data_IF_258685540763
#
_entry.id   IF_258685540763
#
_cell.length_a   1.000
_cell.length_b   1.000
_cell.length_c   1.000
_cell.angle_alpha   90.00
_cell.angle_beta   90.00
_cell.angle_gamma   90.00
#
_symmetry.space_group_name_H-M   'P 1'
#
loop_
_entity.id
_entity.type
_entity.pdbx_description
1 polymer ?
#
# COMPACT_ATOMS: atom_id res chain seq x y z
N UNK A 1 -9.36 11.13 -7.75
CA UNK A 1 -8.79 10.06 -6.49
C UNK A 1 -9.15 9.22 -6.22
N UNK A 2 -8.76 8.39 -6.29
CA UNK A 2 -8.73 6.83 -5.72
C UNK A 2 -10.06 6.88 -4.23
N UNK A 3 -11.42 6.28 -4.84
CA UNK A 3 -12.23 5.84 -3.68
C UNK A 3 -11.87 5.76 -2.30
N UNK A 4 -11.18 4.85 -2.15
CA UNK A 4 -10.51 4.20 -0.66
C UNK A 4 -9.76 5.13 -0.08
N UNK A 5 -8.81 5.98 -0.84
CA UNK A 5 -7.96 6.96 -0.40
C UNK A 5 -9.12 8.28 -0.18
N UNK A 6 -10.09 8.52 -1.04
CA UNK A 6 -10.98 9.75 -0.18
C UNK A 6 -11.88 8.91 1.23
N UNK A 7 -12.40 7.50 1.30
CA UNK A 7 -12.97 7.47 2.83
C UNK A 7 -11.79 7.70 3.86
N UNK A 8 -10.54 7.19 3.25
CA UNK A 8 -9.23 7.20 4.60
C UNK A 8 -9.54 8.55 4.73
N UNK A 9 -9.06 9.68 3.92
CA UNK A 9 -8.92 11.01 4.58
C UNK A 9 -10.25 11.71 4.90
N UNK A 10 -11.66 11.03 4.40
CA UNK A 10 -12.41 11.53 5.12
C UNK A 10 -12.75 11.07 7.28
N UNK A 11 -12.32 9.84 6.86
CA UNK A 11 -12.51 9.25 8.54
C UNK A 11 -10.94 9.85 9.31
N UNK A 12 -9.94 10.42 8.61
CA UNK A 12 -8.71 11.12 9.52
C UNK A 12 -9.42 12.73 9.70
N UNK A 13 -9.82 13.17 8.95
CA UNK A 13 -10.09 14.53 8.85
C UNK A 13 -11.83 14.78 10.70
N UNK A 14 -12.46 13.24 10.37
CA UNK A 14 -13.26 13.26 11.40
C UNK A 14 -12.24 12.64 12.51
N UNK A 15 -11.31 12.34 12.75
CA UNK A 15 -10.71 12.14 13.69
C UNK A 15 -9.99 13.00 14.76
N UNK A 16 -9.41 13.78 13.34
CA UNK A 16 -8.84 15.59 13.83
C UNK A 16 -9.58 16.13 14.94
N UNK A 17 -10.74 16.50 13.92
CA UNK A 17 -11.92 16.88 14.47
C UNK A 17 -12.02 16.54 16.19
N UNK A 18 -12.57 15.51 16.26
CA UNK A 18 -12.68 14.86 17.99
C UNK A 18 -11.41 15.53 19.05
N UNK A 19 -10.30 14.93 17.89
CA UNK A 19 -8.99 15.71 19.00
C UNK A 19 -9.17 17.00 19.09
N UNK A 20 -9.42 17.97 18.85
CA UNK A 20 -9.55 19.09 18.50
C UNK A 20 -10.38 20.02 19.44
N UNK A 21 -11.25 19.07 19.27
CA UNK A 21 -12.67 19.42 20.25
C UNK A 21 -12.23 19.00 21.84
N UNK A 22 -11.70 17.91 21.80
CA UNK A 22 -11.07 17.56 23.65
C UNK A 22 -9.84 18.77 23.99
N UNK A 23 -9.06 18.94 22.58
CA UNK A 23 -8.13 19.78 23.05
C UNK A 23 -8.53 21.49 23.48
N UNK A 24 -9.60 21.73 23.04
CA UNK A 24 -10.38 22.89 23.22
C UNK A 24 -10.91 22.79 24.68
N UNK A 25 -11.30 21.51 25.00
CA UNK A 25 -11.97 20.97 26.56
C UNK A 25 -11.10 21.86 27.68
N UNK A 26 -9.55 20.83 27.42
CA UNK A 26 -8.67 20.84 28.20
C UNK A 26 -7.98 21.83 28.26
N UNK A 27 -7.67 23.07 27.41
CA UNK A 27 -7.56 24.17 27.42
C UNK A 27 -8.53 25.46 28.27
N UNK A 28 -9.92 25.34 27.97
CA UNK A 28 -10.65 25.75 28.86
C UNK A 28 -10.41 25.57 30.06
N UNK A 29 -9.98 24.55 30.64
CA UNK A 29 -10.11 23.48 31.91
C UNK A 29 -8.27 24.32 32.21
N UNK A 30 -7.57 24.58 31.58
CA UNK A 30 -6.40 25.20 31.83
C UNK A 30 -5.68 23.86 32.12
N UNK A 31 -5.74 22.58 31.76
CA UNK A 31 -5.24 21.34 31.75
C UNK A 31 -4.10 21.38 30.49
N UNK A 32 -2.79 22.54 31.08
CA UNK A 32 -1.70 22.57 30.02
C UNK A 32 -1.07 20.61 29.49
N UNK A 33 -0.98 20.37 30.19
CA UNK A 33 -0.54 18.64 30.33
C UNK A 33 -1.15 17.98 29.49
N UNK A 34 -2.79 17.95 29.76
CA UNK A 34 -3.67 17.54 28.81
C UNK A 34 -3.59 17.80 27.29
N UNK A 35 -3.56 19.58 26.90
CA UNK A 35 -3.64 19.97 25.80
C UNK A 35 -2.36 19.53 25.12
N UNK A 36 -1.17 19.10 25.52
CA UNK A 36 0.49 18.95 25.16
C UNK A 36 0.38 17.34 24.68
N UNK A 37 -0.71 16.46 25.51
CA UNK A 37 -0.96 15.26 24.66
C UNK A 37 -1.34 15.14 23.93
N UNK A 38 -2.67 15.97 23.64
CA UNK A 38 -3.66 15.62 22.57
C UNK A 38 -3.14 16.51 21.32
N UNK A 39 -2.14 17.52 21.22
CA UNK A 39 -1.44 17.98 20.78
C UNK A 39 -0.63 17.44 19.83
N UNK A 40 0.03 16.45 20.43
CA UNK A 40 0.85 15.39 20.23
C UNK A 40 0.23 14.25 19.25
N UNK A 41 -1.14 14.00 19.88
CA UNK A 41 -1.52 13.35 18.74
C UNK A 41 -2.17 13.28 17.67
N UNK A 42 -2.71 15.22 17.49
CA UNK A 42 -3.14 15.39 16.38
C UNK A 42 -2.33 15.42 15.56
N UNK A 43 -0.85 15.53 15.99
CA UNK A 43 0.76 15.74 14.97
C UNK A 43 0.90 14.30 14.42
N UNK A 44 0.43 13.05 15.26
CA UNK A 44 0.74 11.80 14.87
C UNK A 44 -0.50 11.61 13.94
N UNK A 45 -1.53 12.23 14.08
CA UNK A 45 -2.65 11.75 12.97
C UNK A 45 -2.07 12.71 11.30
N UNK A 46 -2.00 14.07 12.05
CA UNK A 46 -1.64 14.54 10.73
C UNK A 46 -0.73 13.83 9.65
N UNK A 47 0.07 13.34 10.85
CA UNK A 47 2.06 13.43 10.16
C UNK A 47 1.83 11.75 9.82
N UNK A 48 0.63 11.18 9.53
CA UNK A 48 0.64 9.47 9.50
C UNK A 48 1.21 9.27 8.14
N UNK A 49 2.36 8.86 8.18
CA UNK A 49 2.99 8.36 7.01
C UNK A 49 2.79 7.08 6.58
N UNK A 50 3.03 6.85 5.20
CA UNK A 50 3.00 5.19 4.63
C UNK A 50 4.12 5.50 3.92
N UNK A 51 5.10 4.57 4.51
CA UNK A 51 6.53 4.18 4.16
C UNK A 51 6.58 3.12 3.56
N UNK A 52 6.31 3.12 1.69
CA UNK A 52 6.23 1.69 1.25
C UNK A 52 7.65 1.51 0.86
N UNK A 53 8.22 0.45 0.72
CA UNK A 53 9.82 0.15 0.50
C UNK A 53 9.62 -0.61 -0.76
N UNK A 54 10.35 -0.10 -2.12
CA UNK A 54 10.66 -1.29 -3.00
C UNK A 54 11.57 -2.29 -2.71
N UNK A 55 11.11 -3.74 -2.69
CA UNK A 55 12.60 -4.59 -2.75
C UNK A 55 12.54 -5.68 -3.80
N UNK A 56 13.25 -6.11 -4.39
CA UNK A 56 13.71 -7.29 -5.38
C UNK A 56 15.27 -7.00 -5.72
N UNK A 57 15.31 -8.28 -6.49
CA UNK A 57 16.55 -8.33 -7.23
C UNK A 57 17.06 -7.31 -8.53
N UNK A 58 18.09 -6.83 -8.51
CA UNK A 58 18.95 -6.33 -9.88
C UNK A 58 17.86 -6.51 -10.32
N UNK A 59 18.14 -5.27 -11.39
CA UNK A 59 17.06 -5.42 -13.01
C UNK A 59 15.56 -5.98 -12.80
N UNK A 60 14.90 -5.80 -11.07
CA UNK A 60 13.55 -6.36 -11.32
C UNK A 60 12.83 -5.41 -11.66
N UNK A 61 13.30 -3.67 -11.97
CA UNK A 61 12.55 -2.51 -12.34
C UNK A 61 11.96 -1.71 -11.54
N UNK A 62 12.66 -1.48 -10.48
CA UNK A 62 11.88 -0.70 -9.10
C UNK A 62 12.00 0.37 -9.58
N UNK A 63 12.89 1.54 -9.65
CA UNK A 63 13.41 2.52 -10.79
C UNK A 63 12.31 2.77 -11.53
N UNK A 64 12.07 1.80 -12.52
CA UNK A 64 11.53 2.05 -13.68
C UNK A 64 9.82 1.60 -13.19
N UNK A 65 9.47 1.31 -11.77
CA UNK A 65 7.87 1.32 -11.28
C UNK A 65 7.57 2.27 -10.58
N UNK A 66 8.54 2.99 -10.24
CA UNK A 66 8.48 4.33 -9.05
C UNK A 66 8.25 5.52 -10.58
N UNK A 67 9.34 5.64 -11.36
CA UNK A 67 9.11 6.27 -12.38
C UNK A 67 7.58 6.51 -13.27
N UNK A 68 7.04 4.74 -13.64
CA UNK A 68 5.77 5.07 -13.77
C UNK A 68 4.48 5.52 -13.18
N UNK A 69 4.68 5.60 -11.68
CA UNK A 69 4.03 6.12 -10.59
C UNK A 69 3.85 7.00 -10.68
N UNK A 70 5.39 8.18 -10.96
CA UNK A 70 5.10 9.49 -11.29
C UNK A 70 5.10 10.24 -12.98
N UNK A 71 4.82 9.11 -13.63
CA UNK A 71 4.52 9.66 -14.75
C UNK A 71 5.79 10.05 -15.81
N UNK A 72 6.96 10.39 -15.11
CA UNK A 72 7.82 10.58 -15.60
C UNK A 72 9.37 9.43 -15.47
N UNK A 73 10.23 9.98 -16.38
CA UNK A 73 11.60 9.14 -16.12
C UNK A 73 12.40 10.36 -15.23
N UNK A 74 12.28 10.31 -13.90
CA UNK A 74 13.02 10.77 -12.85
C UNK A 74 14.53 10.05 -12.24
N UNK A 75 14.29 8.84 -11.87
CA UNK A 75 15.00 7.76 -11.15
C UNK A 75 15.89 6.56 -12.33
N UNK A 76 17.24 7.17 -12.63
CA UNK A 76 18.01 6.41 -13.52
C UNK A 76 17.50 4.76 -13.46
N UNK A 77 17.31 4.15 -14.53
CA UNK A 77 17.25 2.86 -14.57
C UNK A 77 17.90 2.40 -16.03
N UNK A 78 18.62 1.76 -15.54
CA UNK A 78 19.60 0.84 -16.68
C UNK A 78 19.63 -0.48 -16.10
N UNK A 79 20.76 -1.05 -16.90
CA UNK A 79 20.76 -2.98 -17.22
C UNK A 79 22.37 -2.89 -16.09
N UNK A 80 22.84 -1.93 -15.30
CA UNK A 80 23.72 -2.16 -14.64
C UNK A 80 23.53 -1.56 -12.98
N UNK A 81 24.09 -2.09 -12.03
CA UNK A 81 23.54 -1.54 -10.64
C UNK A 81 23.31 -0.30 -10.73
N UNK A 82 22.47 0.86 -10.38
CA UNK A 82 22.16 2.05 -10.77
C UNK A 82 21.54 2.68 -9.21
N UNK A 83 21.37 1.95 -8.61
CA UNK A 83 20.49 2.70 -7.33
C UNK A 83 21.62 2.90 -6.08
N UNK A 84 22.16 3.63 -5.99
CA UNK A 84 23.93 3.46 -4.89
C UNK A 84 23.17 3.62 -3.43
N UNK A 85 22.03 4.78 -3.79
CA UNK A 85 21.59 5.25 -2.10
C UNK A 85 20.24 5.46 -2.27
N UNK A 86 19.92 5.47 -1.18
CA UNK A 86 18.29 5.27 -0.90
C UNK A 86 17.61 6.49 -1.10
N UNK A 87 16.58 6.13 -1.95
CA UNK A 87 15.77 7.90 -2.55
C UNK A 87 14.76 7.57 -1.83
N UNK A 88 14.24 8.84 -0.84
CA UNK A 88 12.85 9.08 -0.90
C UNK A 88 11.84 9.55 -1.51
N UNK A 89 10.76 9.39 -2.03
CA UNK A 89 9.74 10.57 -2.73
C UNK A 89 8.69 10.61 -2.21
N UNK A 90 8.93 11.61 -2.02
CA UNK A 90 7.53 12.12 -1.41
C UNK A 90 7.14 13.24 -2.01
N UNK A 91 5.48 13.78 -1.47
CA UNK A 91 4.27 14.75 -2.23
C UNK A 91 5.46 16.10 -2.31
N UNK A 92 5.58 16.73 -3.34
CA UNK A 92 6.25 17.91 -3.53
C UNK A 92 5.24 19.03 -2.21
N UNK A 93 4.05 18.80 -1.63
CA UNK A 93 3.88 19.49 -0.43
C UNK A 93 4.44 19.49 1.24
N UNK A 94 5.28 18.65 1.06
CA UNK A 94 6.11 18.14 1.98
C UNK A 94 7.41 19.15 1.99
N UNK A 95 7.74 19.75 0.93
CA UNK A 95 8.87 20.39 0.99
C UNK A 95 8.62 22.04 1.35
N UNK A 96 9.61 21.98 2.26
CA UNK A 96 9.76 23.33 3.20
C UNK A 96 9.80 24.90 2.77
N UNK A 97 10.68 24.72 1.83
CA UNK A 97 10.66 26.23 1.04
C UNK A 97 10.88 25.96 -0.59
N UNK A 98 9.35 25.29 -1.17
CA UNK A 98 9.53 24.95 -2.79
C UNK A 98 11.03 24.14 -3.30
N UNK A 99 11.98 23.28 -2.83
CA UNK A 99 13.09 22.88 -3.10
C UNK A 99 12.45 21.17 -3.90
N UNK A 100 12.86 20.93 -5.01
CA UNK A 100 12.33 19.99 -5.56
C UNK A 100 12.87 18.44 -5.09
N UNK A 101 14.33 18.48 -4.18
CA UNK A 101 15.06 17.88 -3.59
C UNK A 101 15.93 18.35 -2.49
N UNK A 102 16.14 17.28 -1.46
CA UNK A 102 17.62 17.16 -0.40
C UNK A 102 18.42 16.39 -0.80
N UNK A 103 19.84 16.63 -0.72
CA UNK A 103 20.97 15.04 -0.49
C UNK A 103 21.24 15.42 0.31
N UNK A 104 21.25 14.03 1.36
CA UNK A 104 21.87 14.40 2.38
C UNK A 104 23.15 13.33 2.92
N UNK A 105 24.13 14.09 3.57
CA UNK A 105 25.48 13.31 3.42
C UNK A 105 26.14 12.90 4.51
N UNK A 106 26.76 12.09 4.36
CA UNK A 106 26.97 10.88 5.44
C UNK A 106 28.24 11.98 6.69
N UNK A 107 28.43 12.64 6.68
CA UNK A 107 28.79 13.95 7.59
C UNK A 107 28.07 14.73 8.11
N UNK A 108 26.65 14.61 7.42
CA UNK A 108 25.76 15.43 7.91
C UNK A 108 25.39 16.34 7.41
N UNK A 109 26.21 16.69 6.46
CA UNK A 109 25.71 18.03 5.31
C UNK A 109 24.76 17.80 4.60
N UNK A 110 23.97 18.80 4.06
CA UNK A 110 22.48 18.70 3.12
C UNK A 110 22.84 20.02 1.93
N UNK A 111 22.54 19.15 0.94
CA UNK A 111 22.50 19.99 -0.68
C UNK A 111 21.17 20.09 -0.79
N UNK A 112 20.82 21.30 -1.01
CA UNK A 112 19.36 21.42 -1.81
C UNK A 112 19.23 21.09 -3.41
N UNK A 113 18.68 20.77 -3.70
CA UNK A 113 18.45 20.50 -5.08
C UNK A 113 17.21 21.62 -5.81
N UNK A 114 17.16 22.43 -6.55
CA UNK A 114 16.20 23.74 -6.70
C UNK A 114 15.47 22.84 -8.01
N UNK A 115 16.41 21.75 -8.50
CA UNK A 115 15.78 20.74 -9.40
C UNK A 115 15.66 19.74 -9.55
N UNK A 116 15.19 18.60 -9.54
CA UNK A 116 15.39 17.57 -9.17
C UNK A 116 14.55 16.87 -10.78
N UNK A 117 15.40 17.35 -11.85
CA UNK A 117 15.40 16.29 -12.60
C UNK A 117 16.35 14.74 -13.14
N UNK A 118 16.17 14.00 -14.18
CA UNK A 118 17.06 13.37 -14.37
C UNK A 118 18.67 13.39 -14.22
N UNK A 119 18.90 13.95 -15.09
CA UNK A 119 20.83 14.71 -14.82
C UNK A 119 21.06 14.76 -13.32
N UNK A 120 20.13 15.55 -12.60
CA UNK A 120 21.19 16.08 -11.72
C UNK A 120 20.80 14.79 -10.47
N UNK A 121 19.47 14.60 -10.54
CA UNK A 121 19.44 12.94 -9.53
C UNK A 121 20.47 11.94 -10.12
N UNK A 122 20.52 11.82 -11.19
CA UNK A 122 22.07 10.25 -11.37
C UNK A 122 23.24 10.13 -10.98
N UNK A 123 23.55 12.35 -11.05
CA UNK A 123 24.84 12.60 -10.40
C UNK A 123 25.24 12.19 -9.60
N UNK A 124 24.42 12.02 -8.12
CA UNK A 124 23.89 11.70 -6.63
C UNK A 124 24.02 10.23 -6.87
N UNK A 125 23.16 9.76 -7.34
CA UNK A 125 22.00 7.97 -6.90
C UNK A 125 23.02 7.24 -8.13
N UNK A 126 23.34 7.65 -9.55
CA UNK A 126 24.27 6.21 -9.88
C UNK A 126 25.47 5.85 -9.45
N UNK A 127 25.53 4.71 -10.11
CA UNK A 127 26.98 4.14 -9.54
C UNK A 127 28.13 4.58 -10.73
N UNK A 128 27.12 5.02 -11.25
CA UNK A 128 28.43 5.60 -12.84
C UNK A 128 28.56 7.01 -12.10
N UNK A 129 28.22 7.92 -11.48
CA UNK A 129 28.65 8.93 -10.58
C UNK A 129 29.91 8.82 -10.53
N UNK A 130 30.47 10.04 -9.88
CA UNK A 130 32.40 9.43 -10.08
C UNK A 130 32.34 9.05 -8.60
N UNK A 131 32.72 7.84 -8.17
CA UNK A 131 32.73 6.63 -6.83
C UNK A 131 32.26 7.23 -5.48
N UNK A 132 33.18 8.64 -5.21
CA UNK A 132 33.49 9.68 -4.59
C UNK A 132 32.05 10.85 -3.75
N UNK A 133 31.33 10.89 -5.06
CA UNK A 133 30.11 11.25 -4.24
C UNK A 133 28.85 10.37 -3.65
N UNK A 134 29.38 9.31 -4.45
CA UNK A 134 28.05 8.23 -4.17
C UNK A 134 28.29 7.61 -2.58
N UNK A 135 29.86 7.61 -2.24
CA UNK A 135 29.95 6.96 -1.48
C UNK A 135 29.77 8.27 0.11
N UNK A 136 29.70 8.78 0.07
CA UNK A 136 29.18 9.94 0.88
C UNK A 136 28.04 10.59 1.10
N UNK A 137 27.17 9.92 -0.16
CA UNK A 137 25.52 10.10 0.06
C UNK A 137 24.86 9.26 0.69
N UNK A 138 24.21 9.92 1.94
CA UNK A 138 23.42 8.94 3.23
C UNK A 138 22.08 8.63 2.35
N UNK A 139 21.39 9.93 2.19
CA UNK A 139 20.14 9.73 1.03
C UNK A 139 19.40 10.68 0.58
N UNK A 140 19.02 10.53 -0.95
CA UNK A 140 18.16 11.65 -1.30
C UNK A 140 16.53 11.80 -0.68
N UNK A 141 16.32 12.79 -0.61
CA UNK A 141 14.98 13.16 -0.62
C UNK A 141 14.32 14.09 -1.59
N UNK A 142 13.26 13.35 -2.30
CA UNK A 142 12.72 14.01 -3.86
C UNK A 142 11.10 14.41 -3.65
N UNK A 143 11.09 15.98 -3.62
CA UNK A 143 9.70 15.96 -3.78
C UNK A 143 8.73 16.31 -5.00
N UNK A 144 8.12 15.42 -5.28
CA UNK A 144 7.58 15.25 -6.80
C UNK A 144 6.01 16.00 -6.72
N UNK A 145 5.61 16.37 -8.17
CA UNK A 145 3.73 16.56 -8.52
C UNK A 145 3.47 15.19 -8.81
N UNK A 146 3.29 14.25 -8.11
CA UNK A 146 2.47 13.09 -8.30
C UNK A 146 1.54 12.71 -7.22
N UNK A 147 0.21 12.36 -8.24
CA UNK A 147 -1.06 11.93 -7.23
C UNK A 147 -0.86 10.83 -6.54
N UNK A 148 0.24 9.80 -6.73
CA UNK A 148 0.12 9.15 -6.06
C UNK A 148 0.52 8.93 -4.71
N UNK A 149 1.83 9.69 -4.43
CA UNK A 149 2.40 10.85 -3.09
C UNK A 149 1.64 11.32 -2.67
N UNK A 150 0.38 11.71 -3.00
CA UNK A 150 -0.58 13.15 -1.93
C UNK A 150 -0.86 11.84 -1.09
N UNK A 151 -0.96 12.45 0.49
CA UNK A 151 -1.67 11.99 1.37
C UNK A 151 -0.98 11.01 1.82
N UNK A 152 0.57 11.62 2.66
CA UNK A 152 1.90 11.24 3.23
C UNK A 152 2.30 9.66 2.97
N UNK A 153 2.07 9.62 1.77
CA UNK A 153 2.79 8.29 1.06
C UNK A 153 4.04 8.76 1.02
N UNK A 154 5.09 8.13 1.45
CA UNK A 154 6.59 7.99 1.18
C UNK A 154 7.23 6.35 0.30
N UNK A 155 7.63 7.06 -1.13
CA UNK A 155 7.77 6.07 -1.95
C UNK A 155 9.60 5.53 -1.37
N UNK A 156 9.99 4.30 -1.21
CA UNK A 156 11.79 4.60 -1.07
C UNK A 156 12.10 3.36 -1.78
N UNK A 157 12.96 3.93 -2.93
CA UNK A 157 13.46 3.13 -3.74
C UNK A 157 15.17 2.33 -2.71
N UNK A 158 15.09 1.71 -2.78
CA UNK A 158 16.09 0.92 -2.35
C UNK A 158 17.07 0.28 -3.38
N UNK A 159 18.40 0.14 -2.60
CA UNK A 159 19.71 -0.27 -3.60
C UNK A 159 19.47 -2.31 -4.04
N UNK A 160 19.44 -2.85 -5.15
CA UNK A 160 19.48 -4.06 -5.17
C UNK A 160 19.83 -4.90 -4.19
N UNK A 161 19.07 -6.28 -4.43
CA UNK A 161 19.69 -6.77 -2.77
C UNK A 161 20.72 -7.74 -3.11
N UNK A 162 21.42 -7.66 -4.38
CA UNK A 162 22.38 -8.30 -4.55
C UNK A 162 23.64 -6.67 -4.83
N UNK A 163 23.53 -5.35 -4.12
CA UNK A 163 24.42 -4.70 -3.70
C UNK A 163 25.35 -4.94 -3.44
N UNK A 164 26.59 -4.49 -4.07
CA UNK A 164 27.57 -5.03 -3.65
C UNK A 164 28.47 -4.55 -2.55
N UNK A 165 28.06 -3.49 -2.03
CA UNK A 165 28.74 -2.54 -0.60
C UNK A 165 28.13 -3.32 0.90
N UNK A 166 29.10 -3.69 1.76
CA UNK A 166 29.17 -4.12 2.22
C UNK A 166 28.68 -2.31 3.46
N UNK A 167 27.23 -2.78 3.83
CA UNK A 167 26.87 -1.13 4.73
C UNK A 167 25.77 -0.63 3.83
N UNK A 168 25.42 -1.26 2.74
CA UNK A 168 24.08 -0.86 2.21
C UNK A 168 22.62 -2.22 2.57
N UNK A 169 23.10 -3.04 2.80
CA UNK A 169 22.01 -4.11 3.35
C UNK A 169 21.69 -3.96 4.98
N UNK A 170 22.30 -3.44 5.54
CA UNK A 170 22.29 -2.91 6.98
C UNK A 170 21.10 -1.75 6.52
N UNK A 171 21.48 -0.89 5.97
CA UNK A 171 20.49 0.31 5.59
C UNK A 171 19.00 0.30 5.06
N UNK A 172 19.36 -0.89 4.52
CA UNK A 172 18.24 -0.86 3.28
C UNK A 172 17.33 -1.81 4.56
N UNK A 173 17.99 -2.93 5.19
CA UNK A 173 17.35 -3.66 6.56
C UNK A 173 16.49 -2.82 7.34
N UNK A 174 17.14 -1.71 7.96
CA UNK A 174 16.74 -0.88 9.08
C UNK A 174 15.72 -0.18 8.52
N UNK A 175 15.19 0.48 7.08
CA UNK A 175 14.71 0.89 6.49
C UNK A 175 13.19 -0.03 6.37
N UNK A 176 13.63 -1.33 5.51
CA UNK A 176 12.44 -2.15 5.69
C UNK A 176 11.56 -2.59 7.41
N UNK A 177 12.43 -2.59 8.16
CA UNK A 177 11.87 -2.79 9.33
C UNK A 177 11.09 -1.01 10.16
N UNK A 178 11.55 0.14 9.58
CA UNK A 178 10.34 0.85 9.30
C UNK A 178 9.62 1.39 8.72
N UNK A 179 9.20 0.27 7.73
CA UNK A 179 8.02 1.15 6.46
C UNK A 179 6.58 0.13 7.18
N UNK A 180 5.69 0.84 6.38
CA UNK A 180 4.56 0.27 6.76
C UNK A 180 4.23 -0.88 5.41
N UNK A 181 4.46 -0.83 4.84
CA UNK A 181 4.89 -1.85 3.75
C UNK A 181 5.74 -2.53 2.35
N UNK A 182 6.02 -3.26 2.04
CA UNK A 182 7.29 -3.65 1.32
C UNK A 182 6.38 -4.30 0.33
N UNK A 183 7.09 -3.40 -1.29
CA UNK A 183 6.50 -4.36 -2.08
C UNK A 183 7.84 -5.03 -3.21
N UNK A 184 7.31 -6.36 -3.31
CA UNK A 184 8.69 -7.23 -3.63
C UNK A 184 8.74 -7.58 -4.59
N UNK A 185 9.40 -7.51 -5.68
CA UNK A 185 9.20 -7.43 -7.82
C UNK A 185 10.15 -8.09 -7.61
N UNK A 186 9.43 -9.14 -8.57
CA UNK A 186 10.17 -10.48 -9.12
C UNK A 186 10.02 -10.30 -10.97
N UNK A 187 10.95 -10.63 -11.50
CA UNK A 187 11.27 -10.91 -12.58
C UNK A 187 10.63 -11.79 -13.58
N UNK A 188 10.13 -11.07 -14.66
CA UNK A 188 8.86 -12.08 -15.42
C UNK A 188 9.99 -13.28 -16.16
N UNK A 189 11.51 -12.75 -16.80
CA UNK A 189 12.47 -13.64 -17.59
C UNK A 189 13.04 -14.61 -16.27
N UNK A 190 13.44 -14.29 -14.91
CA UNK A 190 13.59 -15.29 -14.01
C UNK A 190 12.72 -14.95 -12.72
N UNK A 191 11.43 -15.52 -12.59
CA UNK A 191 10.61 -15.43 -11.51
C UNK A 191 10.81 -16.02 -10.73
N UNK A 192 11.40 -15.82 -9.36
CA UNK A 192 11.85 -16.67 -8.02
C UNK A 192 12.87 -17.61 -8.24
N UNK A 193 13.80 -16.94 -8.35
CA UNK A 193 15.40 -17.50 -8.22
C UNK A 193 15.63 -17.75 -6.25
N UNK A 194 16.15 -18.94 -6.20
CA UNK A 194 17.12 -19.09 -4.57
C UNK A 194 17.38 -17.73 -4.22
N UNK A 195 17.31 -16.63 -4.28
CA UNK A 195 17.89 -15.44 -4.49
C UNK A 195 16.64 -14.69 -3.86
N UNK A 196 15.98 -14.85 -4.42
CA UNK A 196 14.12 -13.94 -4.23
C UNK A 196 13.66 -14.48 -2.71
N UNK A 197 13.73 -16.07 -2.83
CA UNK A 197 13.35 -16.54 -2.06
C UNK A 197 13.65 -16.77 -0.04
N UNK A 198 14.99 -16.43 -0.31
CA UNK A 198 15.98 -16.27 1.02
C UNK A 198 15.85 -15.03 1.39
N UNK A 199 15.20 -14.12 0.14
CA UNK A 199 14.83 -12.50 1.06
C UNK A 199 14.24 -12.28 1.46
N UNK A 200 12.71 -12.70 0.75
CA UNK A 200 11.16 -12.94 1.12
C UNK A 200 11.40 -13.78 2.59
N UNK A 201 12.08 -14.46 2.90
CA UNK A 201 12.22 -15.36 4.53
C UNK A 201 12.70 -14.11 5.09
N UNK A 202 13.79 -13.66 4.94
CA UNK A 202 14.39 -12.77 5.71
C UNK A 202 13.31 -11.42 6.55
N UNK A 203 12.37 -11.12 5.06
CA UNK A 203 11.45 -9.82 4.69
C UNK A 203 10.71 -10.36 5.70
N UNK A 204 9.95 -11.35 5.44
CA UNK A 204 8.96 -12.36 6.53
C UNK A 204 9.10 -11.99 8.06
N UNK A 205 10.12 -11.88 8.37
CA UNK A 205 10.70 -11.53 10.04
C UNK A 205 10.87 -10.14 10.14
N UNK A 206 10.46 -9.03 9.76
CA UNK A 206 11.00 -8.25 9.98
C UNK A 206 9.83 -7.09 9.36
N UNK A 207 9.19 -7.39 8.57
CA UNK A 207 8.05 -6.47 8.15
C UNK A 207 6.54 -7.49 7.99
N UNK A 208 4.91 -7.17 8.34
CA UNK A 208 4.27 -7.88 8.73
C UNK A 208 3.13 -7.92 6.83
N UNK A 209 3.77 -6.84 6.14
CA UNK A 209 2.95 -6.50 5.12
C UNK A 209 4.22 -6.93 3.50
N UNK A 210 4.11 -7.84 3.13
CA UNK A 210 4.49 -8.05 2.42
C UNK A 210 3.35 -7.73 0.26
N UNK A 211 3.72 -7.06 -0.34
CA UNK A 211 2.73 -7.11 -1.65
C UNK A 211 3.84 -7.88 -2.82
N UNK A 212 3.57 -8.33 -3.69
CA UNK A 212 4.00 -9.32 -4.76
C UNK A 212 3.77 -8.74 -6.20
N UNK A 213 4.67 -8.01 -6.50
CA UNK A 213 4.32 -7.92 -8.03
C UNK A 213 5.44 -8.16 -9.03
N UNK A 214 4.56 -9.18 -10.02
CA UNK A 214 5.62 -9.86 -11.04
C UNK A 214 5.89 -8.81 -12.23
N UNK A 215 7.14 -8.20 -12.22
CA UNK A 215 7.35 -6.90 -12.91
C UNK A 215 7.44 -7.68 -14.51
N UNK A 216 7.52 -6.82 -15.81
CA UNK A 216 7.84 -7.38 -17.16
C UNK A 216 7.09 -8.29 -17.78
N UNK A 217 5.76 -8.29 -17.48
CA UNK A 217 4.55 -9.32 -18.01
C UNK A 217 4.99 -9.17 -19.69
N UNK A 218 5.02 -7.71 -20.32
CA UNK A 218 5.34 -7.42 -21.60
C UNK A 218 6.75 -8.36 -22.16
N UNK A 219 7.61 -8.49 -21.16
CA UNK A 219 8.77 -9.92 -22.35
C UNK A 219 8.50 -11.21 -21.94
N UNK A 220 7.26 -11.34 -21.34
CA UNK A 220 6.80 -13.29 -21.42
C UNK A 220 6.44 -13.07 -22.75
N UNK A 221 7.31 -14.75 -22.85
CA UNK A 221 7.12 -15.43 -24.23
C UNK A 221 6.07 -15.66 -24.46
N UNK A 222 4.98 -15.29 -25.26
CA UNK A 222 3.59 -15.36 -25.33
C UNK A 222 4.01 -16.84 -26.33
N UNK A 223 4.59 -16.91 -27.33
CA UNK A 223 5.44 -17.71 -28.49
C UNK A 223 5.82 -18.86 -28.38
N UNK A 224 6.15 -19.07 -26.61
CA UNK A 224 6.59 -20.29 -26.18
C UNK A 224 5.64 -20.97 -25.27
N UNK A 225 4.66 -20.77 -25.20
CA UNK A 225 3.08 -20.98 -24.64
C UNK A 225 3.42 -20.12 -22.92
N UNK A 226 4.17 -19.35 -22.87
CA UNK A 226 3.98 -19.17 -21.45
C UNK A 226 3.01 -17.64 -21.02
N UNK A 227 2.31 -17.54 -20.14
CA UNK A 227 1.45 -16.42 -19.90
C UNK A 227 2.00 -15.83 -18.86
N UNK A 228 1.52 -14.27 -18.13
CA UNK A 228 1.75 -14.13 -16.88
C UNK A 228 1.14 -14.38 -15.89
N UNK A 229 -0.32 -15.11 -16.43
CA UNK A 229 -1.25 -16.35 -15.59
C UNK A 229 -0.05 -17.46 -15.16
N UNK A 230 0.57 -18.12 -16.06
CA UNK A 230 1.35 -19.55 -15.59
C UNK A 230 2.39 -19.30 -15.02
N UNK A 231 3.21 -17.95 -14.96
CA UNK A 231 4.24 -17.81 -14.59
C UNK A 231 3.73 -17.74 -13.16
N UNK A 232 2.79 -16.32 -12.43
CA UNK A 232 1.99 -16.24 -11.32
C UNK A 232 1.75 -17.65 -10.69
N UNK A 233 1.13 -18.61 -11.97
CA UNK A 233 0.96 -19.80 -10.74
C UNK A 233 2.10 -20.80 -10.53
N UNK A 234 3.16 -20.78 -11.38
CA UNK A 234 4.26 -21.30 -10.76
C UNK A 234 5.16 -20.68 -9.24
N UNK A 235 5.21 -18.88 -9.88
CA UNK A 235 5.38 -19.04 -8.24
C UNK A 235 4.77 -18.99 -7.48
N UNK A 236 3.57 -19.28 -6.90
CA UNK A 236 2.63 -19.70 -6.41
C UNK A 236 2.93 -21.37 -5.55
N UNK A 237 3.22 -21.76 -6.28
CA UNK A 237 3.95 -23.27 -6.36
C UNK A 237 4.78 -23.00 -5.60
N UNK A 238 5.93 -22.29 -6.00
CA UNK A 238 7.05 -22.47 -5.40
C UNK A 238 7.29 -21.49 -4.00
N UNK A 239 6.42 -21.01 -4.16
CA UNK A 239 6.41 -20.03 -2.29
C UNK A 239 5.86 -21.01 -1.45
N UNK A 240 4.81 -22.16 -2.29
CA UNK A 240 4.26 -22.56 -1.44
C UNK A 240 5.46 -23.87 -0.44
N UNK A 241 5.98 -24.33 -1.93
CA UNK A 241 7.05 -25.51 -1.16
C UNK A 241 8.10 -24.49 -0.35
N UNK A 242 8.38 -23.91 -0.35
CA UNK A 242 9.38 -22.86 0.36
C UNK A 242 9.05 -22.50 1.19
N UNK A 243 7.86 -22.20 1.55
CA UNK A 243 7.12 -21.22 3.04
C UNK A 243 5.74 -22.58 3.30
N UNK A 244 5.99 -23.77 3.90
CA UNK A 244 5.07 -24.86 3.28
C UNK A 244 3.92 -24.18 4.84
N UNK A 245 4.99 -23.79 5.80
CA UNK A 245 3.77 -23.07 6.82
C UNK A 245 3.30 -21.55 7.22
N UNK A 246 3.19 -21.61 5.82
CA UNK A 246 2.60 -20.06 5.39
C UNK A 246 1.07 -20.03 5.67
N UNK A 247 0.17 -19.12 6.51
CA UNK A 247 -1.29 -19.49 6.44
C UNK A 247 -1.73 -19.42 5.06
N UNK A 248 -1.42 -18.41 4.11
CA UNK A 248 -2.25 -18.34 2.83
C UNK A 248 -0.99 -18.12 1.56
N UNK A 249 -0.99 -18.28 0.82
CA UNK A 249 -0.40 -18.04 -0.31
C UNK A 249 -0.43 -17.01 -0.97
N UNK A 250 0.17 -15.97 -0.78
CA UNK A 250 0.32 -14.47 -1.14
C UNK A 250 -0.14 -14.14 -2.55
N UNK A 251 -0.93 -12.90 -2.77
CA UNK A 251 -1.18 -12.48 -3.97
C UNK A 251 -0.33 -11.74 -5.22
N UNK A 252 0.03 -12.22 -6.34
CA UNK A 252 1.67 -12.20 -6.91
C UNK A 252 0.47 -11.16 -7.78
N UNK A 253 0.86 -10.11 -8.31
CA UNK A 253 0.21 -9.03 -9.48
C UNK A 253 1.12 -8.62 -10.09
N UNK A 254 0.56 -9.41 -11.33
CA UNK A 254 1.26 -9.41 -12.92
C UNK A 254 1.39 -7.75 -13.78
N UNK A 255 2.67 -6.70 -13.55
CA UNK A 255 2.51 -5.33 -14.02
C UNK A 255 3.55 -5.71 -14.98
N UNK A 256 3.51 -4.26 -16.08
CA UNK A 256 4.57 -3.69 -16.86
C UNK A 256 4.80 -2.03 -16.62
N UNK A 257 5.69 -2.52 -15.90
CA UNK A 257 6.27 -0.94 -15.00
C UNK A 257 6.66 0.43 -16.66
N UNK A 258 7.67 -0.66 -17.53
CA UNK A 258 7.92 0.02 -18.46
C UNK A 258 6.57 0.25 -19.74
N UNK A 259 5.83 0.06 -19.86
CA UNK A 259 4.42 -0.19 -20.55
C UNK A 259 3.35 1.30 -20.17
N UNK A 260 3.25 0.89 -18.90
CA UNK A 260 2.90 2.23 -18.69
C UNK A 260 3.94 3.31 -18.39
N UNK A 261 4.72 3.16 -17.68
CA UNK A 261 5.54 4.78 -18.12
C UNK A 261 5.96 5.53 -19.56
N UNK A 262 5.89 4.28 -20.49
CA UNK A 262 6.03 4.53 -21.49
C UNK A 262 4.08 5.42 -22.27
N UNK A 263 3.07 4.73 -21.62
CA UNK A 263 1.97 5.58 -21.67
C UNK A 263 1.70 6.61 -21.15
N UNK A 264 2.25 6.77 -19.81
CA UNK A 264 2.00 8.07 -18.73
C UNK A 264 3.24 9.26 -18.94
N UNK A 265 4.12 8.85 -19.26
CA UNK A 265 5.02 10.02 -19.56
C UNK A 265 4.54 10.99 -20.79
N UNK A 266 5.42 12.29 -20.65
CA UNK A 266 5.21 13.02 -21.93
C UNK A 266 6.55 13.31 -22.85
N UNK A 267 7.32 12.34 -22.12
CA UNK A 267 8.92 12.05 -22.42
C UNK A 267 9.15 11.30 -23.84
N UNK A 268 9.62 11.97 -24.68
CA UNK A 268 10.12 10.67 -25.95
C UNK A 268 10.66 9.33 -24.73
N UNK A 269 10.33 8.05 -24.32
CA UNK A 269 10.51 6.84 -24.38
C UNK A 269 10.47 5.78 -25.61
N UNK A 270 11.66 5.24 -25.89
CA UNK A 270 12.19 4.15 -26.21
C UNK A 270 11.41 3.01 -25.96
N UNK A 271 10.23 2.52 -26.59
CA UNK A 271 9.42 1.15 -25.88
C UNK A 271 9.57 0.27 -27.16
N UNK A 272 10.34 -0.70 -27.02
CA UNK A 272 10.48 -1.78 -28.77
C UNK A 272 11.01 -1.02 -29.64
N UNK A 273 12.47 -0.28 -29.58
CA UNK A 273 12.38 0.70 -30.62
C UNK A 273 11.87 1.74 -31.40
N UNK A 274 10.53 2.69 -30.88
CA UNK A 274 9.57 3.13 -31.10
C UNK A 274 9.13 4.28 -30.05
N UNK A 275 9.00 5.52 -30.74
CA UNK A 275 9.29 6.72 -30.00
C UNK A 275 7.78 7.30 -29.90
N UNK A 276 7.48 7.05 -31.02
CA UNK A 276 6.18 8.05 -31.46
C UNK A 276 5.04 7.35 -31.04
N UNK A 277 4.22 7.08 -30.47
CA UNK A 277 2.78 6.88 -29.95
C UNK A 277 1.68 7.47 -30.01
N UNK A 278 0.39 7.40 -30.81
CA UNK A 278 -0.64 7.85 -30.80
C UNK A 278 -1.42 7.79 -29.17
N UNK A 279 -2.67 8.15 -28.92
CA UNK A 279 -3.20 8.59 -27.73
C UNK A 279 -3.45 7.40 -27.57
N UNK A 280 -4.39 6.45 -28.59
CA UNK A 280 -5.32 5.35 -28.66
C UNK A 280 -3.68 4.10 -27.96
N UNK A 281 -2.96 3.89 -28.46
CA UNK A 281 -1.75 2.98 -28.09
C UNK A 281 -0.85 3.23 -26.60
N UNK A 282 -1.04 4.34 -27.13
CA UNK A 282 -0.53 4.96 -25.21
C UNK A 282 -2.08 4.57 -24.26
N UNK A 283 -3.11 4.65 -24.47
CA UNK A 283 -4.26 4.06 -23.86
C UNK A 283 -4.38 2.63 -23.58
N UNK A 284 -3.85 1.60 -24.39
CA UNK A 284 -3.63 0.80 -24.57
C UNK A 284 -2.92 -0.17 -23.78
N UNK A 285 -1.31 0.52 -24.06
CA UNK A 285 0.09 0.19 -23.18
C UNK A 285 -0.41 0.84 -21.51
N UNK A 286 -1.03 1.62 -20.98
CA UNK A 286 -1.85 1.72 -19.89
C UNK A 286 -2.27 0.29 -19.81
N UNK A 287 -3.35 0.30 -20.64
CA UNK A 287 -4.85 -1.23 -19.80
C UNK A 287 -3.48 -2.19 -20.08
N UNK A 288 -2.62 -2.84 -20.86
CA UNK A 288 -1.86 -3.86 -21.08
C UNK A 288 -0.93 -3.98 -19.45
N UNK A 289 -0.45 -2.80 -19.51
CA UNK A 289 0.48 -2.84 -18.15
C UNK A 289 -0.16 -3.49 -17.06
N UNK A 290 -1.25 -3.57 -16.79
CA UNK A 290 -2.17 -3.77 -15.21
C UNK A 290 -1.64 -2.73 -13.52
N UNK A 291 -1.29 -1.48 -13.99
CA UNK A 291 -0.58 -0.52 -13.67
C UNK A 291 -2.11 0.00 -12.24
N UNK A 292 -2.66 0.39 -13.30
CA UNK A 292 -3.89 1.02 -12.45
C UNK A 292 -4.39 0.15 -11.43
N UNK A 293 -4.89 -1.35 -12.46
CA UNK A 293 -5.81 -1.97 -11.05
C UNK A 293 -4.70 -2.77 -9.99
N UNK A 294 -3.06 -2.58 -9.87
CA UNK A 294 -2.37 -3.02 -9.34
C UNK A 294 -2.31 -1.57 -8.24
N UNK A 295 -1.98 -0.44 -8.68
CA UNK A 295 -2.43 1.01 -7.71
C UNK A 295 -3.83 0.70 -7.25
N UNK A 296 -4.67 0.70 -7.46
CA UNK A 296 -6.37 0.67 -7.07
C UNK A 296 -6.07 -0.93 -5.81
N UNK A 297 -5.50 -1.53 -5.88
CA UNK A 297 -4.94 -2.98 -4.47
C UNK A 297 -4.18 -2.42 -3.96
N UNK A 298 -3.20 -1.38 -3.99
CA UNK A 298 -2.29 -1.00 -3.29
C UNK A 298 -2.92 0.12 -2.31
N UNK A 299 -3.93 0.99 -2.94
CA UNK A 299 -4.77 2.05 -2.53
C UNK A 299 -5.93 1.05 -1.61
N UNK A 300 -6.20 0.33 -1.69
CA UNK A 300 -7.18 -0.04 -1.18
C UNK A 300 -6.61 -1.45 0.07
N UNK A 301 -5.01 -1.89 -0.06
CA UNK A 301 -4.33 -2.75 1.59
C UNK A 301 -3.64 -1.24 2.13
N UNK A 302 -3.32 -0.18 1.63
CA UNK A 302 -3.03 0.59 2.38
C UNK A 302 -4.17 1.66 3.67
N UNK A 303 -5.63 1.70 2.70
CA UNK A 303 -6.75 2.20 3.37
C UNK A 303 -7.46 1.53 4.65
N UNK A 304 -7.40 0.25 4.06
CA UNK A 304 -8.87 -1.00 4.91
C UNK A 304 -7.59 -1.69 5.90
N UNK A 305 -6.38 -1.82 5.57
CA UNK A 305 -5.30 -2.90 6.56
C UNK A 305 -5.59 -2.25 7.95
N UNK A 306 -5.06 -3.38 8.69
CA UNK A 306 -4.64 -2.72 10.24
C UNK A 306 -4.01 -1.97 10.50
N UNK A 307 -3.03 -1.61 9.87
CA UNK A 307 -2.34 -0.50 9.74
C UNK A 307 -2.95 0.93 9.98
N UNK A 308 -3.68 1.00 8.95
CA UNK A 308 -4.45 2.38 8.77
C UNK A 308 -5.86 2.11 9.94
N UNK A 309 -6.14 1.05 10.44
CA UNK A 309 -6.82 1.06 11.50
C UNK A 309 -6.62 1.50 13.03
N UNK A 310 -5.43 0.82 13.12
CA UNK A 310 -4.60 1.00 14.26
C UNK A 310 -4.24 2.94 14.38
N UNK A 311 -3.76 3.28 13.14
CA UNK A 311 -3.45 4.83 13.29
C UNK A 311 -4.68 5.37 13.69
N UNK A 312 -5.78 5.21 12.91
CA UNK A 312 -7.07 6.21 13.16
C UNK A 312 -7.57 6.16 14.54
N UNK A 313 -7.73 4.66 15.08
CA UNK A 313 -8.37 4.19 16.50
C UNK A 313 -7.50 4.43 17.58
N UNK A 314 -6.44 4.30 17.69
CA UNK A 314 -5.42 4.50 18.82
C UNK A 314 -5.11 5.90 19.37
N UNK A 315 -5.29 6.82 18.71
CA UNK A 315 -5.07 8.16 18.85
C UNK A 315 -6.36 8.79 19.85
N UNK A 316 -7.97 8.09 18.95
CA UNK A 316 -8.80 8.55 19.55
C UNK A 316 -8.87 7.50 21.24
N UNK A 317 -8.56 6.27 21.45
CA UNK A 317 -8.38 5.44 22.17
C UNK A 317 -7.86 6.08 23.96
N UNK A 318 -6.72 6.54 22.91
CA UNK A 318 -5.66 7.72 23.95
C UNK A 318 -6.55 8.49 24.72
N UNK A 319 -7.46 9.33 23.87
CA UNK A 319 -8.28 10.45 24.19
C UNK A 319 -9.29 10.12 25.36
N UNK A 320 -10.11 9.07 25.04
CA UNK A 320 -10.87 8.16 25.56
C UNK A 320 -10.66 7.99 27.28
N UNK A 321 -9.31 7.27 26.99
CA UNK A 321 -8.54 6.91 28.55
C UNK A 321 -8.51 8.32 29.15
N UNK A 322 -8.28 9.29 28.58
CA UNK A 322 -8.21 11.10 29.07
C UNK A 322 -9.35 11.72 29.68
N UNK A 323 -10.35 11.24 29.31
CA UNK A 323 -11.56 11.90 29.46
C UNK A 323 -12.58 11.15 30.73
N UNK A 324 -11.76 9.51 30.63
CA UNK A 324 -12.39 8.21 31.33
C UNK A 324 -11.48 8.50 33.03
N UNK A 325 -10.52 8.99 32.88
CA UNK A 325 -9.90 9.32 34.01
C UNK A 325 -9.70 10.82 34.75
N UNK A 326 -10.01 12.01 34.06
CA UNK A 326 -10.58 13.10 34.51
C UNK A 326 -11.79 13.01 34.97
N UNK A 327 -12.78 12.16 34.50
CA UNK A 327 -14.27 12.26 34.53
C UNK A 327 -13.86 11.57 36.30
N UNK A 328 -13.53 10.33 36.66
CA UNK A 328 -13.00 9.59 37.38
C UNK A 328 -12.48 10.82 38.60
N UNK A 329 -11.33 11.13 38.02
CA UNK A 329 -10.84 12.51 39.36
C UNK A 329 -12.11 13.63 39.74
N UNK A 330 -12.95 13.78 38.76
CA UNK A 330 -13.70 14.77 39.35
C UNK A 330 -14.93 14.12 40.30
N UNK A 331 -15.23 13.16 39.81
CA UNK A 331 -15.87 12.35 40.66
C UNK A 331 -15.70 11.91 42.27
N UNK A 332 -14.15 12.02 42.19
CA UNK A 332 -13.78 11.56 43.70
C UNK A 332 -13.53 12.79 44.60
N UNK A 333 -13.29 14.27 44.07
CA UNK A 333 -13.22 14.80 43.78
C UNK A 333 -14.73 15.64 44.33
N UNK A 334 -15.51 15.25 43.69
CA UNK A 334 -17.17 15.68 44.32
C UNK A 334 -17.24 14.97 45.63
N UNK A 335 -17.12 13.51 45.76
CA UNK A 335 -17.30 12.78 47.00
C UNK A 335 -16.72 13.41 48.42
N UNK A 336 -15.26 14.18 47.95
CA UNK A 336 -14.39 15.12 48.97
C UNK A 336 -15.31 16.21 49.29
N UNK A 337 -16.02 16.80 47.85
CA UNK A 337 -16.29 18.28 48.35
C UNK A 337 -17.95 18.12 48.78
N UNK A 338 -18.70 17.07 49.52
CA UNK A 338 -19.96 16.95 49.34
C UNK A 338 -20.39 17.72 50.77
N UNK A 339 -19.63 19.19 51.02
CA UNK A 339 -19.89 19.80 52.36
C UNK A 339 -19.32 21.57 51.48
N UNK A 340 -19.49 21.53 50.64
CA UNK A 340 -18.67 23.03 49.87
C UNK A 340 -19.23 23.56 48.91
N UNK A 341 -19.06 24.70 48.64
CA UNK A 341 -20.47 25.62 47.49
C UNK A 341 -20.17 25.53 46.28
N UNK A 342 -18.36 24.82 45.99
CA UNK A 342 -18.50 24.72 44.34
C UNK A 342 -19.04 23.57 43.79
N UNK A 343 -19.83 22.30 44.33
CA UNK A 343 -20.45 21.28 43.63
C UNK A 343 -21.01 21.80 42.64
N UNK A 344 -21.71 23.01 41.83
CA UNK A 344 -23.02 22.90 40.40
C UNK A 344 -21.71 23.05 39.67
N UNK A 345 -20.62 24.07 40.07
CA UNK A 345 -19.63 23.83 39.05
C UNK A 345 -18.71 22.94 38.25
N UNK A 346 -18.83 21.89 39.53
CA UNK A 346 -18.30 20.66 39.29
C UNK A 346 -19.27 19.76 38.63
N UNK A 347 -20.65 19.79 38.66
CA UNK A 347 -21.92 19.06 38.32
C UNK A 347 -21.83 19.01 36.87
N UNK A 348 -21.63 20.79 36.44
CA UNK A 348 -21.12 21.36 35.08
C UNK A 348 -20.27 20.26 34.36
N UNK A 349 -18.83 20.40 34.73
CA UNK A 349 -17.76 20.39 34.11
C UNK A 349 -17.90 18.39 33.96
N UNK A 350 -18.65 17.80 35.08
CA UNK A 350 -18.61 16.24 34.95
C UNK A 350 -20.45 15.53 33.57
N UNK A 351 -21.04 17.03 33.40
CA UNK A 351 -21.67 17.13 32.59
C UNK A 351 -21.09 17.17 31.14
N UNK A 352 -20.59 18.05 31.01
CA UNK A 352 -19.83 18.26 29.81
C UNK A 352 -18.67 17.64 29.46
N UNK A 353 -17.98 17.13 30.29
CA UNK A 353 -17.24 15.19 30.05
C UNK A 353 -17.93 14.36 29.48
N UNK A 354 -19.06 14.07 30.02
CA UNK A 354 -19.85 12.67 29.80
C UNK A 354 -20.17 13.18 28.17
N UNK A 355 -20.99 14.31 28.22
CA UNK A 355 -21.24 14.70 26.64
C UNK A 355 -20.34 14.17 25.70
N UNK A 356 -19.20 14.86 26.17
CA UNK A 356 -18.14 14.19 25.07
C UNK A 356 -17.55 13.12 24.46
N UNK A 357 -17.46 12.90 25.37
CA UNK A 357 -17.59 10.91 26.03
C UNK A 357 -18.33 10.06 25.29
N UNK A 358 -19.73 10.64 25.54
CA UNK A 358 -21.14 10.30 24.62
C UNK A 358 -21.16 10.43 22.96
N UNK A 359 -20.38 12.01 22.43
CA UNK A 359 -20.71 11.88 21.68
C UNK A 359 -19.19 10.90 20.91
N UNK A 360 -18.18 10.98 21.55
CA UNK A 360 -17.10 9.91 20.76
C UNK A 360 -17.10 8.84 20.84
N UNK A 361 -18.33 8.13 21.88
CA UNK A 361 -18.45 6.78 21.66
C UNK A 361 -19.63 6.60 20.48
N UNK A 362 -20.29 7.72 20.44
CA UNK A 362 -21.50 7.77 18.78
C UNK A 362 -20.56 7.30 17.84
N UNK A 363 -19.69 8.36 17.81
CA UNK A 363 -19.07 8.74 16.85
C UNK A 363 -17.94 6.95 16.28
N UNK A 364 -18.00 6.56 16.95
CA UNK A 364 -17.44 5.42 16.97
C UNK A 364 -18.09 4.55 16.49
N UNK A 365 -19.25 4.54 17.31
CA UNK A 365 -19.81 3.22 16.87
C UNK A 365 -20.58 3.53 15.61
N UNK A 366 -20.66 4.41 15.06
CA UNK A 366 -21.01 5.14 14.00
C UNK A 366 -19.80 4.52 12.58
N UNK A 367 -18.68 4.83 13.03
CA UNK A 367 -18.05 4.39 12.33
C UNK A 367 -17.72 2.73 11.89
N UNK A 368 -18.11 1.96 13.50
CA UNK A 368 -18.67 0.29 13.37
C UNK A 368 -19.03 -0.14 12.75
N UNK A 369 -20.20 0.74 12.81
CA UNK A 369 -21.50 0.33 11.82
C UNK A 369 -21.37 0.51 10.41
N UNK A 370 -20.44 1.65 10.33
CA UNK A 370 -19.75 1.82 8.88
C UNK A 370 -19.41 0.81 7.69
N UNK A 371 -18.39 0.19 8.95
CA UNK A 371 -17.44 -1.38 8.75
C UNK A 371 -18.11 -2.13 8.79
N UNK A 372 -19.28 -2.30 9.39
CA UNK A 372 -19.67 -3.40 9.36
C UNK A 372 -21.05 -3.64 8.05
N UNK A 373 -21.56 -2.12 7.91
CA UNK A 373 -22.89 -2.00 6.67
C UNK A 373 -21.70 -2.73 5.16
N UNK A 374 -20.46 -1.79 5.14
CA UNK A 374 -19.59 -2.26 4.26
C UNK A 374 -19.26 -3.47 4.00
N UNK A 375 -19.07 -4.19 5.01
CA UNK A 375 -18.71 -5.39 5.05
C UNK A 375 -19.24 -6.09 4.76
N UNK A 376 -20.72 -5.81 5.11
CA UNK A 376 -22.19 -6.94 4.69
C UNK A 376 -22.35 -6.73 3.17
N UNK A 377 -22.51 -5.56 2.86
CA UNK A 377 -22.68 -4.94 1.34
C UNK A 377 -21.81 -5.72 0.51
N UNK A 378 -20.43 -5.60 1.10
CA UNK A 378 -19.50 -6.86 0.12
C UNK A 378 -19.68 -8.09 -0.11
N UNK A 379 -20.19 -8.61 1.15
CA UNK A 379 -20.53 -10.14 1.50
C UNK A 379 -21.07 -10.51 0.27
N UNK A 380 -22.37 -9.42 0.43
CA UNK A 380 -24.10 -9.17 -0.34
C UNK A 380 -23.65 -9.32 -1.71
N UNK A 381 -22.67 -9.12 -2.19
CA UNK A 381 -22.29 -8.45 -3.46
C UNK A 381 -21.53 -9.86 -4.13
N UNK A 382 -20.25 -10.08 -3.14
CA UNK A 382 -19.98 -11.80 -3.54
C UNK A 382 -20.87 -12.62 -3.64
N UNK A 383 -21.82 -12.62 -2.26
CA UNK A 383 -22.76 -13.93 -2.52
C UNK A 383 -23.49 -13.96 -3.93
N UNK A 384 -23.35 -12.80 -4.21
CA UNK A 384 -24.86 -12.28 -5.77
C UNK A 384 -23.91 -13.12 -6.74
N UNK A 385 -22.91 -12.65 -6.92
CA UNK A 385 -21.61 -12.73 -8.01
C UNK A 385 -21.48 -14.38 -7.95
N UNK A 386 -20.98 -14.99 -7.18
CA UNK A 386 -20.98 -16.63 -6.83
C UNK A 386 -22.21 -17.20 -7.46
N UNK A 387 -23.37 -16.55 -7.24
CA UNK A 387 -24.61 -17.52 -7.63
C UNK A 387 -24.97 -17.21 -8.96
N UNK A 388 -24.85 -15.71 -9.62
CA UNK A 388 -24.38 -15.78 -10.95
C UNK A 388 -24.08 -16.40 -11.75
N UNK A 389 -22.85 -16.65 -11.66
CA UNK A 389 -21.52 -17.34 -11.79
C UNK A 389 -22.33 -19.11 -11.67
N UNK A 390 -22.84 -19.54 -10.41
CA UNK A 390 -23.42 -21.11 -10.31
C UNK A 390 -24.06 -21.42 -11.76
N UNK A 391 -25.39 -20.36 -11.32
CA UNK A 391 -26.67 -20.39 -12.32
C UNK A 391 -26.08 -20.68 -13.68
N UNK A 392 -25.46 -19.49 -14.46
CA UNK A 392 -24.63 -19.91 -15.75
C UNK A 392 -23.96 -21.16 -15.86
N UNK A 393 -23.11 -21.61 -15.03
CA UNK A 393 -22.74 -23.10 -15.11
C UNK A 393 -23.86 -23.74 -14.83
N UNK A 394 -24.64 -23.69 -14.30
CA UNK A 394 -25.71 -24.65 -14.55
C UNK A 394 -26.54 -24.71 -16.21
N UNK A 395 -26.72 -23.69 -16.50
CA UNK A 395 -27.11 -23.60 -18.15
C UNK A 395 -26.63 -24.12 -18.66
N UNK A 396 -24.74 -23.74 -18.55
CA UNK A 396 -23.90 -24.22 -19.78
C UNK A 396 -24.14 -26.09 -19.80
N UNK A 397 -23.98 -26.40 -18.18
CA UNK A 397 -24.05 -27.88 -18.29
C UNK A 397 -25.60 -28.39 -19.08
N UNK A 398 -26.59 -28.16 -18.44
CA UNK A 398 -27.75 -28.34 -19.09
C UNK A 398 -28.14 -28.24 -20.74
N UNK A 399 -27.41 -27.36 -21.05
CA UNK A 399 -27.14 -26.85 -22.55
C UNK A 399 -26.02 -27.90 -23.06
N UNK A 400 -25.58 -28.35 -22.59
CA UNK A 400 -24.71 -29.67 -23.09
C UNK A 400 -25.07 -30.88 -23.23
N UNK A 401 -26.09 -31.41 -22.07
CA UNK A 401 -26.75 -32.32 -21.90
C UNK A 401 -27.86 -32.72 -22.97
N UNK A 402 -28.62 -31.67 -23.38
CA UNK A 402 -29.73 -31.36 -24.24
C UNK A 402 -28.91 -31.48 -25.53
N UNK A 403 -28.02 -31.10 -26.01
CA UNK A 403 -27.06 -31.78 -27.26
C UNK A 403 -26.45 -32.99 -27.30
N UNK A 404 -26.24 -33.59 -26.70
CA UNK A 404 -25.59 -34.89 -27.18
C UNK A 404 -26.67 -35.82 -27.45
N UNK A 405 -26.38 -36.34 -28.80
CA UNK A 405 -27.34 -37.22 -29.28
C UNK A 405 -26.25 -39.06 -28.90
N UNK A 406 -25.57 -39.15 -28.31
CA UNK A 406 -24.44 -40.33 -28.43
C UNK A 406 -24.06 -40.76 -26.53
N UNK A 407 -24.61 -41.72 -26.52
CA UNK A 407 -24.49 -42.70 -25.47
C UNK A 407 -23.23 -43.17 -24.66
N UNK A 408 -21.91 -43.23 -25.63
CA UNK A 408 -21.18 -43.09 -25.18
C UNK A 408 -20.12 -41.68 -24.63
N UNK A 409 -20.71 -40.66 -25.17
CA UNK A 409 -20.36 -39.18 -24.46
C UNK A 409 -21.20 -39.08 -23.06
N UNK A 410 -22.05 -39.54 -23.24
CA UNK A 410 -22.94 -39.51 -21.55
C UNK A 410 -22.66 -40.07 -21.01
N UNK A 411 -21.86 -41.62 -20.65
CA UNK A 411 -21.41 -42.06 -20.14
C UNK A 411 -19.99 -41.47 -19.42
N UNK A 412 -19.24 -41.28 -20.30
CA UNK A 412 -18.05 -40.37 -19.96
C UNK A 412 -18.13 -39.28 -19.05
N UNK A 413 -19.20 -37.95 -19.60
CA UNK A 413 -19.55 -37.22 -19.22
C UNK A 413 -20.15 -37.52 -17.24
N UNK A 414 -20.96 -38.80 -17.34
CA UNK A 414 -21.77 -38.94 -15.82
C UNK A 414 -20.53 -39.46 -15.70
N UNK A 415 -19.53 -40.21 -15.49
CA UNK A 415 -17.93 -40.27 -14.99
C UNK A 415 -17.37 -39.16 -14.29
N UNK A 416 -17.19 -38.00 -15.51
CA UNK A 416 -16.17 -37.20 -15.08
C UNK A 416 -16.88 -35.80 -14.60
N UNK A 417 -18.31 -35.78 -14.30
CA UNK A 417 -19.44 -34.63 -13.98
C UNK A 417 -19.06 -33.97 -12.81
N UNK A 418 -18.47 -34.97 -11.61
CA UNK A 418 -18.15 -34.35 -10.13
C UNK A 418 -16.88 -33.62 -10.37
N UNK A 419 -15.84 -33.85 -10.59
CA UNK A 419 -14.66 -33.39 -11.01
C UNK A 419 -14.65 -32.17 -12.33
N UNK A 420 -15.35 -32.54 -13.23
CA UNK A 420 -15.78 -30.91 -14.42
C UNK A 420 -16.20 -29.87 -12.46
N UNK A 421 -17.64 -30.06 -12.81
CA UNK A 421 -17.97 -29.02 -11.43
C UNK A 421 -17.49 -28.74 -10.24
N UNK A 422 -16.22 -29.10 -9.41
CA UNK A 422 -15.41 -29.49 -8.52
C UNK A 422 -14.67 -28.21 -9.44
N UNK A 423 -13.91 -28.67 -10.04
CA UNK A 423 -13.27 -27.84 -10.72
C UNK A 423 -13.69 -26.36 -11.46
N UNK A 424 -14.71 -26.29 -12.31
CA UNK A 424 -15.63 -25.24 -12.02
C UNK A 424 -15.69 -24.44 -11.20
N UNK A 425 -16.38 -24.71 -10.01
CA UNK A 425 -16.85 -24.33 -8.60
C UNK A 425 -15.68 -23.28 -7.72
N UNK A 426 -14.02 -24.22 -7.97
CA UNK A 426 -13.35 -23.47 -7.69
C UNK A 426 -13.21 -22.55 -7.77
N UNK A 427 -13.07 -22.88 -9.77
CA UNK A 427 -12.58 -21.19 -10.18
C UNK A 427 -13.61 -20.35 -10.56
N UNK A 428 -14.75 -20.83 -9.69
CA UNK A 428 -15.96 -19.47 -9.32
C UNK A 428 -15.74 -18.98 -8.24
N UNK A 429 -15.69 -19.65 -7.10
CA UNK A 429 -15.10 -18.69 -5.64
C UNK A 429 -14.29 -18.13 -6.09
N UNK A 430 -13.17 -19.15 -6.95
CA UNK A 430 -11.09 -18.11 -6.84
C UNK A 430 -11.28 -16.43 -7.89
N UNK A 431 -12.21 -16.67 -8.68
CA UNK A 431 -12.77 -15.26 -9.59
C UNK A 431 -13.51 -14.52 -9.08
N UNK A 432 -14.25 -14.97 -7.62
CA UNK A 432 -15.33 -14.10 -6.84
C UNK A 432 -14.93 -13.22 -5.93
N UNK A 433 -13.24 -14.54 -5.39
CA UNK A 433 -12.89 -13.08 -3.93
C UNK A 433 -12.03 -12.62 -4.60
N UNK A 434 -11.02 -12.71 -5.67
CA UNK A 434 -10.12 -11.63 -6.19
C UNK A 434 -11.01 -10.49 -6.53
N UNK A 435 -12.30 -10.25 -6.36
CA UNK A 435 -12.75 -9.04 -6.52
C UNK A 435 -13.38 -8.15 -5.49
N UNK A 436 -13.61 -9.00 -4.10
CA UNK A 436 -13.95 -8.31 -2.81
C UNK A 436 -12.62 -8.64 -1.96
N UNK A 437 -11.59 -9.68 -1.96
CA UNK A 437 -10.81 -8.76 -1.14
C UNK A 437 -9.31 -8.26 -2.03
#
# INVERSE_FOLDING_TARGET
MNKYRKEYEDKKQRVIEILNKTKEYYKKNNDDRQVEIISNNIKTVENDEFVIVLVGEFSAGKSTFLNALMGERLLPSFTRETTATINYLKHKNRSQNGEEGIVYFTNGEKEILQKADFNTISSYVSTESSLNVVRKVDHVDLFLDSKFLEGNITLVDSPGLNGVADGHREVTEKQIEQSSASIFMFKADQPGSDTDFKFIADLRNKINTIIFALNKIDEIKVSEGETPKSVIESLKSIYKEKFPDAESIPEIWGISAYQALVARSNQNLDYRGRHDYTKEEKERLESDSKMNEFEDRLWQFMTKGEKAKAMLLSPVEKVINCLERSNSDIQDELKLLESKDDKEEIENNICEINTQINDINENIKGIESDIEKNLNLAISEFKEEVYSKFEKLKESQLNKLYTWDDLDELEFFESNISNEINKQYKKIIKSSERKFI
#
